data_IF_307778795776
#
_entry.id   IF_307778795776
#
_cell.length_a   1.000
_cell.length_b   1.000
_cell.length_c   1.000
_cell.angle_alpha   90.00
_cell.angle_beta   90.00
_cell.angle_gamma   90.00
#
_symmetry.space_group_name_H-M   'P 1'
#
loop_
_entity.id
_entity.type
_entity.pdbx_description
1 polymer ?
#
# COMPACT_ATOMS: atom_id res chain seq x y z
N UNK A 1 1.04 1.35 16.55
CA UNK A 1 0.35 -0.06 15.85
C UNK A 1 1.14 -1.25 16.85
N UNK A 2 1.92 -0.76 17.50
CA UNK A 2 2.99 -1.84 18.57
C UNK A 2 3.16 -1.06 19.76
N UNK A 3 1.93 -1.84 20.64
CA UNK A 3 2.17 -1.28 21.86
C UNK A 3 3.33 -2.04 22.62
N UNK A 4 4.56 -0.89 23.02
CA UNK A 4 5.68 -1.36 23.74
C UNK A 4 4.99 -1.55 25.22
N UNK A 5 5.11 -3.00 25.66
CA UNK A 5 5.49 -3.48 26.71
C UNK A 5 6.76 -2.99 27.93
N UNK A 6 6.66 -2.72 28.50
CA UNK A 6 7.65 -2.75 29.45
C UNK A 6 7.73 -3.96 30.68
N UNK A 7 8.32 -5.46 30.41
CA UNK A 7 8.33 -6.30 31.23
C UNK A 7 9.55 -5.90 31.86
N UNK A 8 9.13 -6.18 33.22
CA UNK A 8 9.97 -6.28 34.10
C UNK A 8 10.45 -7.15 34.74
N UNK A 9 11.83 -7.38 34.79
CA UNK A 9 12.88 -8.86 34.69
C UNK A 9 13.28 -8.91 35.86
N UNK A 10 13.15 -7.43 36.85
CA UNK A 10 14.06 -7.28 38.13
C UNK A 10 13.11 -6.57 39.07
N UNK A 11 12.00 -7.30 40.00
CA UNK A 11 11.51 -6.32 40.17
C UNK A 11 11.78 -5.30 41.66
N UNK A 12 13.25 -5.23 42.10
CA UNK A 12 13.39 -4.81 43.03
C UNK A 12 14.40 -3.65 42.29
N UNK A 13 15.05 -3.41 41.69
CA UNK A 13 15.92 -2.72 40.72
C UNK A 13 15.02 -1.95 39.26
N UNK A 14 13.61 -2.36 39.12
CA UNK A 14 12.80 -2.23 38.15
C UNK A 14 13.48 -2.33 36.48
N UNK A 15 14.36 -3.18 36.58
CA UNK A 15 15.30 -3.09 35.36
C UNK A 15 14.28 -4.36 34.46
N UNK A 16 13.80 -3.94 33.18
CA UNK A 16 13.20 -4.44 32.43
C UNK A 16 13.50 -4.50 31.04
N UNK A 17 12.61 -5.34 30.34
CA UNK A 17 13.23 -5.31 28.44
C UNK A 17 11.72 -4.91 28.16
N UNK A 18 12.07 -3.92 26.74
CA UNK A 18 10.92 -3.63 26.18
C UNK A 18 10.33 -4.74 25.02
N UNK A 19 9.06 -4.83 25.01
CA UNK A 19 8.93 -6.00 24.04
C UNK A 19 7.77 -5.61 23.19
N UNK A 20 7.48 -5.52 22.21
CA UNK A 20 6.31 -5.09 21.26
C UNK A 20 5.72 -6.33 20.97
N UNK A 21 4.39 -6.50 21.15
CA UNK A 21 3.25 -7.57 20.48
C UNK A 21 2.95 -7.00 19.39
N UNK A 22 3.23 -7.70 18.10
CA UNK A 22 3.02 -7.99 17.16
C UNK A 22 1.72 -8.63 16.76
N UNK A 23 0.69 -7.85 15.84
CA UNK A 23 -0.33 -8.43 15.35
C UNK A 23 -0.14 -9.57 13.91
N UNK A 24 -0.32 -10.52 14.28
CA UNK A 24 -0.09 -11.41 12.80
C UNK A 24 -1.13 -11.20 11.61
N UNK A 25 -2.63 -10.96 12.24
CA UNK A 25 -3.94 -10.75 11.61
C UNK A 25 -4.77 -9.92 11.72
N UNK A 26 -5.00 -8.84 11.43
CA UNK A 26 -6.36 -7.92 11.79
C UNK A 26 -7.53 -8.19 11.39
N UNK A 27 -8.85 -7.92 11.79
CA UNK A 27 -9.79 -7.66 11.07
C UNK A 27 -10.42 -6.87 10.03
N UNK A 28 -9.47 -5.66 10.20
CA UNK A 28 -9.06 -4.35 9.07
C UNK A 28 -8.47 -5.17 7.85
N UNK A 29 -7.37 -5.85 8.00
CA UNK A 29 -6.60 -6.71 6.95
C UNK A 29 -7.39 -7.32 6.31
N UNK A 30 -8.11 -8.21 7.01
CA UNK A 30 -9.41 -9.37 6.12
C UNK A 30 -10.66 -8.45 5.85
N UNK A 31 -11.11 -7.30 6.46
CA UNK A 31 -12.36 -6.63 5.50
C UNK A 31 -11.77 -5.94 4.23
N UNK A 32 -10.36 -5.70 4.33
CA UNK A 32 -9.98 -5.08 3.04
C UNK A 32 -9.89 -6.22 2.37
N UNK A 33 -9.07 -6.84 2.57
CA UNK A 33 -8.77 -8.57 1.66
C UNK A 33 -10.05 -8.85 1.02
N UNK A 34 -11.22 -8.85 2.03
CA UNK A 34 -12.51 -9.35 1.28
C UNK A 34 -13.24 -8.82 -0.21
N UNK A 35 -12.91 -7.03 0.72
CA UNK A 35 -13.13 -6.16 -0.63
C UNK A 35 -12.70 -6.22 -1.71
N UNK A 36 -11.29 -6.63 -1.97
CA UNK A 36 -10.30 -6.58 -3.02
C UNK A 36 -11.50 -7.91 -3.30
N UNK A 37 -11.54 -9.30 -2.71
CA UNK A 37 -12.47 -10.01 -3.14
C UNK A 37 -13.62 -10.04 -4.09
N UNK A 38 -14.37 -8.86 -3.59
CA UNK A 38 -15.70 -8.74 -4.09
C UNK A 38 -15.40 -7.56 -5.30
N UNK A 39 -14.15 -7.29 -5.73
CA UNK A 39 -13.93 -6.07 -6.44
C UNK A 39 -14.27 -7.02 -7.81
N UNK A 40 -13.18 -8.25 -7.53
CA UNK A 40 -12.45 -9.18 -8.77
C UNK A 40 -14.13 -10.55 -8.63
N UNK A 41 -14.78 -10.32 -7.88
CA UNK A 41 -16.29 -10.80 -8.75
C UNK A 41 -17.01 -10.15 -8.86
N UNK A 42 -16.58 -8.87 -9.26
CA UNK A 42 -17.72 -7.71 -9.99
C UNK A 42 -18.75 -7.65 -8.85
N UNK A 43 -18.72 -7.52 -7.35
CA UNK A 43 -19.65 -7.45 -5.97
C UNK A 43 -19.59 -6.25 -6.02
N UNK A 44 -19.35 -5.02 -6.11
CA UNK A 44 -18.97 -3.56 -6.44
C UNK A 44 -19.31 -3.42 -5.21
N UNK A 45 -20.59 -3.28 -5.07
CA UNK A 45 -21.62 -3.14 -3.85
C UNK A 45 -21.01 -3.36 -2.66
N UNK A 46 -20.96 -4.61 -2.65
CA UNK A 46 -20.20 -5.13 -1.29
C UNK A 46 -18.70 -5.20 -1.09
N UNK A 47 -17.95 -4.62 -2.15
CA UNK A 47 -16.25 -3.81 -1.74
C UNK A 47 -16.87 -2.85 -1.47
N UNK A 48 -17.53 -2.06 -1.97
CA UNK A 48 -17.71 -0.70 -0.95
C UNK A 48 -18.52 -0.51 0.22
N UNK A 49 -19.24 -1.60 -0.02
CA UNK A 49 -19.61 -1.90 2.21
C UNK A 49 -18.56 -2.12 2.58
N UNK A 50 -17.58 -2.84 2.28
CA UNK A 50 -16.56 -3.22 3.40
C UNK A 50 -15.54 -2.14 3.33
N UNK A 51 -14.84 -1.41 2.49
CA UNK A 51 -14.29 -0.47 2.66
C UNK A 51 -14.72 0.88 3.58
N UNK A 52 -15.82 0.98 3.45
CA UNK A 52 -17.45 1.78 4.41
C UNK A 52 -16.98 1.65 5.81
N UNK A 53 -16.92 0.21 5.83
CA UNK A 53 -16.51 -0.44 7.34
C UNK A 53 -15.42 -0.33 7.90
N UNK A 54 -14.34 -0.34 6.86
CA UNK A 54 -13.10 -0.47 7.24
C UNK A 54 -12.99 1.07 7.50
N UNK A 55 -13.00 2.04 6.52
CA UNK A 55 -13.60 3.60 7.31
C UNK A 55 -14.17 4.13 8.64
N UNK A 56 -15.06 3.84 8.76
CA UNK A 56 -15.92 3.29 10.07
C UNK A 56 -14.96 3.16 11.07
N UNK A 57 -13.97 2.63 11.07
CA UNK A 57 -13.03 1.61 12.09
C UNK A 57 -12.04 2.70 12.52
N UNK A 58 -11.49 3.74 11.74
CA UNK A 58 -10.61 4.81 11.94
C UNK A 58 -11.16 6.25 12.55
N UNK A 59 -12.95 6.70 11.50
CA UNK A 59 -12.79 7.85 11.64
C UNK A 59 -14.54 8.16 11.61
N UNK A 60 -14.76 9.14 12.27
CA UNK A 60 -15.87 9.26 12.38
C UNK A 60 -17.02 9.54 10.98
N UNK A 61 -17.31 8.96 10.88
CA UNK A 61 -18.21 8.96 9.09
C UNK A 61 -19.30 10.71 9.48
N UNK A 62 -19.49 11.14 8.55
CA UNK A 62 -20.42 12.50 9.02
C UNK A 62 -19.76 13.47 9.88
N UNK A 63 -18.49 13.50 9.62
CA UNK A 63 -18.06 14.80 10.95
C UNK A 63 -16.71 14.95 10.02
N UNK A 64 -15.95 16.33 10.39
CA UNK A 64 -15.14 16.79 10.02
C UNK A 64 -14.79 16.63 8.06
N UNK A 65 -15.98 16.68 7.67
CA UNK A 65 -15.96 16.13 6.43
C UNK A 65 -15.58 15.03 5.54
N UNK A 66 -15.48 14.16 6.83
CA UNK A 66 -15.93 12.95 6.18
C UNK A 66 -16.77 11.81 5.82
N UNK A 67 -16.88 11.59 4.77
CA UNK A 67 -17.92 11.14 3.67
C UNK A 67 -18.00 9.52 4.06
N UNK A 68 -19.16 9.10 3.44
CA UNK A 68 -19.26 7.42 3.10
C UNK A 68 -18.21 7.50 1.54
N UNK A 69 -18.12 6.74 1.23
CA UNK A 69 -17.33 5.98 0.09
C UNK A 69 -18.90 5.69 -0.78
N UNK A 70 -18.84 6.37 -1.94
CA UNK A 70 -19.82 5.58 -2.91
C UNK A 70 -19.00 5.28 -4.56
N UNK A 71 -19.71 4.70 -5.14
CA UNK A 71 -19.26 3.95 -6.47
C UNK A 71 -19.22 5.29 -7.08
N UNK A 72 -19.95 6.65 -7.43
CA UNK A 72 -20.01 7.42 -7.80
C UNK A 72 -18.52 8.53 -7.22
N UNK A 73 -18.33 8.54 -6.36
CA UNK A 73 -17.00 9.11 -5.95
C UNK A 73 -15.67 8.66 -5.63
N UNK A 74 -15.84 7.00 -6.04
CA UNK A 74 -14.51 6.75 -6.63
C UNK A 74 -14.40 6.84 -7.89
N UNK A 75 -15.17 6.86 -8.75
CA UNK A 75 -15.32 7.03 -10.34
C UNK A 75 -15.07 8.67 -10.57
N UNK A 76 -15.32 9.48 -9.45
CA UNK A 76 -14.68 11.25 -9.84
C UNK A 76 -13.70 11.53 -9.47
N UNK A 77 -13.12 10.15 -8.73
CA UNK A 77 -11.32 10.21 -8.23
C UNK A 77 -10.32 10.03 -9.23
N UNK A 78 -11.19 9.00 -9.85
CA UNK A 78 -9.69 7.91 -11.30
C UNK A 78 -10.59 8.18 -12.31
N UNK A 79 -11.57 8.47 -12.56
CA UNK A 79 -13.03 8.54 -13.89
C UNK A 79 -12.54 9.92 -14.53
N UNK A 80 -12.77 10.92 -13.88
CA UNK A 80 -13.14 12.00 -14.37
C UNK A 80 -11.71 12.70 -13.87
N UNK A 81 -11.51 13.22 -15.12
CA UNK A 81 -10.10 14.43 -15.65
C UNK A 81 -11.10 16.07 -15.03
N UNK A 82 -12.20 16.20 -15.06
CA UNK A 82 -12.51 17.50 -14.77
C UNK A 82 -12.86 17.62 -13.51
N UNK A 83 -13.01 16.79 -12.50
CA UNK A 83 -13.01 16.28 -10.86
C UNK A 83 -11.97 17.43 -10.26
N UNK A 84 -12.32 18.10 -9.63
CA UNK A 84 -11.29 18.61 -8.26
C UNK A 84 -10.94 17.55 -7.55
N UNK A 85 -11.28 16.58 -7.67
CA UNK A 85 -10.72 15.52 -6.37
C UNK A 85 -10.26 14.08 -7.80
N UNK A 86 -9.64 14.78 -8.84
CA UNK A 86 -9.12 13.83 -9.91
C UNK A 86 -8.04 13.75 -9.45
N UNK A 87 -7.48 11.89 -9.59
CA UNK A 87 -6.16 11.56 -9.58
C UNK A 87 -5.56 11.13 -10.32
N UNK A 88 -4.33 11.60 -11.43
CA UNK A 88 -3.80 11.12 -12.33
C UNK A 88 -3.30 9.58 -12.22
N UNK A 89 -2.98 9.31 -13.34
CA UNK A 89 -1.96 8.34 -13.23
C UNK A 89 -0.70 8.37 -13.28
N UNK A 90 0.28 7.47 -12.14
CA UNK A 90 1.40 8.39 -11.82
C UNK A 90 2.07 8.00 -13.03
N UNK A 91 3.15 9.19 -13.27
CA UNK A 91 4.09 9.45 -13.97
C UNK A 91 5.54 9.84 -13.08
N UNK A 92 6.62 9.64 -13.83
CA UNK A 92 7.82 10.26 -13.22
C UNK A 92 8.21 11.76 -12.85
N UNK A 93 7.32 12.14 -14.01
CA UNK A 93 7.32 13.48 -13.74
C UNK A 93 5.97 14.30 -13.09
N UNK A 94 5.43 13.39 -12.85
CA UNK A 94 4.01 13.70 -11.54
C UNK A 94 3.78 12.95 -11.00
N UNK A 95 4.44 12.42 -9.80
CA UNK A 95 4.10 11.29 -9.02
C UNK A 95 2.74 11.24 -8.45
N UNK A 96 1.82 10.63 -8.44
CA UNK A 96 1.08 10.14 -7.55
C UNK A 96 0.48 9.13 -6.69
N UNK A 97 -0.71 9.03 -6.51
CA UNK A 97 -0.89 7.67 -5.14
C UNK A 97 -1.95 6.87 -6.03
N UNK A 98 -2.05 6.94 -7.36
CA UNK A 98 -2.18 6.11 -8.41
C UNK A 98 -1.20 5.39 -9.31
N UNK A 99 -0.88 4.42 -8.98
CA UNK A 99 -0.20 3.62 -9.66
C UNK A 99 -0.47 2.38 -10.68
N UNK A 100 0.03 3.05 -12.05
CA UNK A 100 -0.06 2.05 -13.27
C UNK A 100 -0.34 0.32 -12.41
N UNK A 101 -1.23 -0.49 -12.59
CA UNK A 101 -1.13 -1.82 -12.39
C UNK A 101 -0.84 -2.59 -13.61
N UNK A 102 -0.16 -3.47 -13.36
CA UNK A 102 0.73 -4.66 -14.37
C UNK A 102 0.20 -6.12 -13.26
N UNK A 103 -0.50 -6.70 -12.94
CA UNK A 103 -0.63 -8.07 -12.55
C UNK A 103 -0.40 -9.32 -13.37
N UNK A 104 0.29 -10.21 -12.23
CA UNK A 104 0.76 -10.91 -12.98
C UNK A 104 -0.60 -12.38 -12.61
N UNK A 105 -0.73 -13.67 -13.16
CA UNK A 105 -1.49 -14.05 -13.68
C UNK A 105 -3.06 -13.94 -13.50
N UNK A 106 -3.64 -12.97 -13.49
CA UNK A 106 -4.33 -12.62 -13.14
C UNK A 106 -5.17 -10.79 -14.35
N UNK A 107 -6.56 -10.74 -14.24
CA UNK A 107 -6.18 -9.08 -15.44
C UNK A 107 -6.94 -8.27 -14.25
N UNK A 108 -6.87 -7.34 -14.31
CA UNK A 108 -7.65 -5.88 -13.57
C UNK A 108 -8.05 -5.20 -15.13
N UNK A 109 -9.95 -5.19 -15.13
CA UNK A 109 -10.27 -4.62 -16.12
C UNK A 109 -10.67 -2.85 -15.90
N UNK A 110 -10.24 -1.95 -16.73
CA UNK A 110 -9.79 -0.84 -16.64
C UNK A 110 -11.33 -0.06 -16.31
N UNK A 111 -11.39 0.89 -15.91
CA UNK A 111 -12.47 1.61 -15.14
C UNK A 111 -13.09 1.02 -13.90
N UNK A 112 -14.48 0.75 -13.68
CA UNK A 112 -14.85 0.68 -11.95
C UNK A 112 -13.96 -0.47 -11.73
N UNK A 113 -13.60 -1.45 -12.11
CA UNK A 113 -12.62 -2.40 -11.51
C UNK A 113 -11.48 -2.03 -10.88
N UNK A 114 -10.57 -1.10 -11.83
CA UNK A 114 -9.56 -0.96 -12.03
C UNK A 114 -9.59 0.39 -9.97
N UNK A 115 -10.85 1.26 -10.77
CA UNK A 115 -10.98 2.38 -9.91
C UNK A 115 -11.29 1.66 -8.16
N UNK A 116 -11.64 0.56 -7.99
CA UNK A 116 -12.46 0.14 -6.98
C UNK A 116 -10.74 -0.69 -6.07
N UNK A 117 -10.32 -1.21 -7.28
CA UNK A 117 -9.18 -1.96 -6.64
C UNK A 117 -7.76 -0.65 -6.54
N UNK A 118 -7.86 0.06 -6.88
CA UNK A 118 -6.58 1.44 -6.35
C UNK A 118 -7.49 2.00 -5.15
N UNK A 119 -8.80 2.12 -4.76
CA UNK A 119 -8.58 2.44 -3.47
C UNK A 119 -9.00 1.49 -2.57
N UNK A 120 -8.89 0.33 -2.69
CA UNK A 120 -8.40 -0.96 -1.75
C UNK A 120 -7.48 -1.04 -1.64
N UNK A 121 -6.40 -0.84 -2.48
CA UNK A 121 -4.79 -0.99 -2.60
C UNK A 121 -4.36 0.69 -1.60
N UNK A 122 -5.19 1.76 -1.91
CA UNK A 122 -4.82 3.05 -0.93
C UNK A 122 -5.44 2.53 0.45
N UNK A 123 -6.40 2.26 0.75
CA UNK A 123 -6.77 1.84 2.27
C UNK A 123 -5.95 1.15 2.62
N UNK A 124 -5.70 -0.38 1.89
CA UNK A 124 -4.34 -1.28 3.30
C UNK A 124 -3.20 -0.55 2.59
N UNK A 125 -2.71 -0.01 2.20
CA UNK A 125 -1.40 1.25 2.44
C UNK A 125 -1.28 2.04 3.36
N UNK A 126 -2.75 2.53 4.08
CA UNK A 126 -2.79 3.22 5.27
C UNK A 126 -2.76 2.23 6.17
N UNK A 127 -3.70 0.93 6.35
CA UNK A 127 -4.13 -0.30 7.20
C UNK A 127 -2.71 -0.79 7.83
N UNK A 128 -1.41 -1.07 6.76
CA UNK A 128 -0.59 -2.02 6.44
C UNK A 128 0.56 -1.15 6.60
N UNK A 129 0.60 0.03 6.86
CA UNK A 129 1.70 0.89 7.24
C UNK A 129 2.91 0.78 7.97
N UNK A 130 4.39 0.66 7.51
CA UNK A 130 4.97 -0.19 8.48
C UNK A 130 5.43 -1.67 8.94
N UNK A 131 4.40 -2.29 8.29
CA UNK A 131 4.09 -3.73 8.68
C UNK A 131 4.82 -4.82 7.39
N UNK A 132 5.37 -4.05 6.51
CA UNK A 132 5.89 -4.79 5.04
C UNK A 132 5.01 -5.40 4.37
N UNK A 133 3.90 -5.64 4.57
CA UNK A 133 2.91 -6.25 3.41
C UNK A 133 2.59 -5.40 2.10
N UNK A 134 2.56 -4.07 2.21
CA UNK A 134 2.68 -3.59 0.94
C UNK A 134 3.61 -4.39 -0.44
N UNK A 135 4.49 -5.16 0.21
CA UNK A 135 5.65 -5.44 -0.71
C UNK A 135 4.95 -6.62 -1.09
N UNK A 136 3.77 -7.50 -0.70
CA UNK A 136 2.71 -8.34 -1.67
C UNK A 136 1.60 -7.43 -2.55
N UNK A 137 1.94 -6.40 -2.65
CA UNK A 137 0.77 -5.40 -3.72
C UNK A 137 1.52 -5.40 -4.34
N UNK A 138 2.82 -4.85 -4.36
CA UNK A 138 3.73 -4.15 -5.18
C UNK A 138 4.22 -5.49 -6.03
N UNK A 139 4.38 -6.61 -5.34
CA UNK A 139 4.49 -8.02 -6.57
C UNK A 139 3.38 -8.08 -7.16
N UNK A 140 2.20 -8.34 -6.35
CA UNK A 140 0.86 -9.65 -7.21
C UNK A 140 0.14 -8.33 -8.22
N UNK A 141 0.40 -6.99 -8.12
CA UNK A 141 0.04 -6.28 -9.19
C UNK A 141 1.26 -5.63 -10.18
N UNK A 142 2.29 -5.84 -9.56
CA UNK A 142 3.26 -5.14 -10.70
C UNK A 142 3.33 -3.82 -10.65
N UNK A 143 3.36 -3.10 -9.39
CA UNK A 143 3.85 -2.01 -9.29
C UNK A 143 4.72 -1.62 -9.06
N UNK A 144 5.12 -0.37 -10.16
CA UNK A 144 6.50 -0.42 -10.74
C UNK A 144 7.14 1.03 -9.12
N UNK A 145 8.12 1.02 -9.10
CA UNK A 145 8.95 2.07 -7.81
C UNK A 145 10.06 2.50 -8.29
N UNK A 146 9.46 3.82 -8.11
CA UNK A 146 11.08 4.87 -8.49
C UNK A 146 11.29 5.65 -7.37
N UNK A 147 13.12 4.94 -7.58
CA UNK A 147 13.23 5.90 -6.31
C UNK A 147 13.98 7.11 -6.95
N UNK A 148 13.66 8.21 -6.26
CA UNK A 148 13.61 10.02 -6.14
C UNK A 148 15.27 10.23 -5.95
N UNK A 149 15.84 11.08 -6.47
CA UNK A 149 16.90 11.68 -6.33
C UNK A 149 16.68 13.26 -5.65
N UNK A 150 16.63 13.25 -4.41
CA UNK A 150 16.56 14.35 -3.61
C UNK A 150 17.80 15.68 -3.57
N UNK A 151 18.96 15.52 -4.21
CA UNK A 151 20.48 16.23 -4.37
C UNK A 151 19.86 17.41 -5.36
N UNK A 152 19.06 17.56 -5.86
CA UNK A 152 18.50 18.63 -7.05
C UNK A 152 17.21 19.57 -5.96
N UNK A 153 16.88 18.75 -4.66
CA UNK A 153 15.52 19.26 -4.20
C UNK A 153 16.27 20.93 -3.32
N UNK A 154 15.66 22.51 -4.00
CA UNK A 154 15.96 23.60 -3.66
C UNK A 154 14.86 23.66 -2.89
N UNK A 155 15.20 24.66 -1.84
CA UNK A 155 13.71 25.27 -1.03
C UNK A 155 12.69 25.89 -1.80
N UNK A 156 13.11 26.06 -3.05
CA UNK A 156 12.05 27.12 -4.02
C UNK A 156 10.92 25.78 -4.59
N UNK A 157 10.95 24.41 -4.54
CA UNK A 157 9.74 23.38 -5.05
C UNK A 157 10.23 23.84 -6.43
N UNK A 158 10.93 24.02 -7.24
CA UNK A 158 10.94 24.04 -9.22
C UNK A 158 11.84 23.28 -9.53
N UNK A 159 12.40 22.75 -9.19
CA UNK A 159 13.19 21.77 -9.72
C UNK A 159 12.74 20.29 -9.45
N UNK A 160 11.77 19.62 -10.65
CA UNK A 160 11.22 18.57 -10.60
C UNK A 160 12.53 17.20 -10.45
N UNK A 161 11.31 16.08 -9.27
CA UNK A 161 12.18 15.07 -8.75
C UNK A 161 12.97 14.46 -10.53
N UNK A 162 14.33 14.01 -9.55
CA UNK A 162 14.51 13.08 -11.07
C UNK A 162 14.67 11.39 -10.40
N UNK A 163 14.96 10.98 -11.34
CA UNK A 163 14.85 9.22 -10.80
C UNK A 163 15.73 8.89 -10.98
N UNK A 164 16.07 8.31 -9.82
CA UNK A 164 17.99 7.61 -9.46
C UNK A 164 17.56 6.23 -10.02
N UNK A 165 16.63 5.36 -9.78
CA UNK A 165 16.36 4.11 -10.12
C UNK A 165 14.71 3.40 -10.14
N UNK A 166 14.64 2.75 -11.06
CA UNK A 166 13.14 2.40 -11.00
C UNK A 166 13.69 0.54 -10.52
N UNK A 167 12.77 0.27 -9.97
CA UNK A 167 12.30 -1.46 -9.49
C UNK A 167 11.19 -1.59 -10.47
N UNK A 168 11.41 -2.52 -11.70
CA UNK A 168 10.15 -2.69 -13.11
C UNK A 168 9.26 -3.60 -12.37
N UNK A 169 8.60 -3.79 -13.16
CA UNK A 169 7.68 -5.16 -12.93
C UNK A 169 8.28 -6.40 -12.84
N UNK A 170 9.12 -6.25 -13.41
CA UNK A 170 9.67 -7.52 -14.23
C UNK A 170 10.98 -7.74 -13.17
N UNK A 171 11.60 -6.49 -12.49
CA UNK A 171 12.94 -6.81 -11.79
C UNK A 171 13.38 -7.86 -11.04
N UNK A 172 14.36 -8.71 -10.98
CA UNK A 172 14.75 -9.84 -10.61
C UNK A 172 14.74 -9.16 -9.38
N UNK A 173 15.30 -8.33 -8.72
CA UNK A 173 15.44 -7.49 -7.61
C UNK A 173 14.53 -7.64 -6.71
N UNK A 174 12.91 -7.68 -7.14
CA UNK A 174 11.95 -8.30 -6.44
C UNK A 174 12.05 -9.72 -5.98
N UNK A 175 12.62 -10.48 -6.05
CA UNK A 175 13.28 -11.45 -4.96
C UNK A 175 14.39 -10.62 -4.29
N UNK A 176 13.62 -10.94 -3.36
CA UNK A 176 14.79 -11.08 -1.65
C UNK A 176 15.89 -11.68 -2.05
N UNK A 177 17.39 -11.00 -1.07
CA UNK A 177 18.46 -12.11 -1.73
C UNK A 177 18.24 -12.93 -0.22
N UNK A 178 19.02 -14.00 -0.66
CA UNK A 178 19.40 -15.32 0.00
C UNK A 178 20.21 -14.39 1.27
N UNK A 179 20.36 -15.25 2.23
CA UNK A 179 21.34 -14.70 3.68
C UNK A 179 22.86 -14.92 2.90
N UNK A 180 23.80 -13.88 3.53
CA UNK A 180 24.94 -14.46 3.01
C UNK A 180 25.41 -15.35 3.26
N UNK A 181 25.41 -15.86 4.08
CA UNK A 181 26.07 -17.49 5.39
C UNK A 181 25.22 -18.54 4.39
N UNK A 182 23.80 -18.11 3.43
CA UNK A 182 23.52 -19.65 2.67
C UNK A 182 24.25 -19.69 1.37
N UNK A 183 24.25 -18.60 1.25
CA UNK A 183 25.59 -18.34 -0.17
C UNK A 183 26.99 -19.14 -0.27
N UNK A 184 26.82 -18.94 1.11
CA UNK A 184 28.69 -19.02 1.81
C UNK A 184 28.46 -20.91 1.30
N UNK A 185 27.33 -21.46 2.23
CA UNK A 185 27.10 -22.58 2.15
C UNK A 185 27.02 -23.34 0.64
N UNK A 186 26.90 -22.92 -0.20
CA UNK A 186 27.27 -23.03 -1.70
C UNK A 186 25.68 -23.20 -2.57
N UNK A 187 24.33 -22.20 -2.01
CA UNK A 187 23.31 -21.66 -2.70
C UNK A 187 23.74 -21.03 -3.62
N UNK A 188 23.37 -21.01 -5.01
CA UNK A 188 23.24 -19.81 -5.88
C UNK A 188 22.72 -18.79 -5.32
N UNK A 189 23.31 -17.21 -5.36
CA UNK A 189 22.54 -15.80 -4.92
C UNK A 189 20.99 -15.87 -6.33
N UNK A 190 20.31 -15.41 -5.89
CA UNK A 190 19.41 -14.73 -6.55
C UNK A 190 19.56 -13.70 -7.33
N UNK A 191 18.98 -13.55 -8.74
CA UNK A 191 20.07 -12.91 -9.84
C UNK A 191 19.57 -11.15 -9.20
N UNK A 192 20.36 -10.49 -9.63
CA UNK A 192 20.32 -9.03 -9.46
C UNK A 192 20.43 -8.33 -10.57
#
# INVERSE_FOLDING_TARGET
KWPNQWEVTDPVTGVGIGRSTMVAFTTNETVLSRAEAYVHLKEYDKAVADLNAWIGSFYLVGQNGIESLTRERIAEVYGDPSSDRYIAEYTALEPTSRKPLHPHGFTVEAGEQEHLIQTTLFCRRIETIADGLRWGDIKRYGIVIDRFDDSAYNDDNTTGFTVAATLGEKDLRRALQLPQEVITAGLEANPR
#
